data_IF_788585502664
#
_entry.id   IF_788585502664
#
_cell.length_a   1.000
_cell.length_b   1.000
_cell.length_c   1.000
_cell.angle_alpha   90.00
_cell.angle_beta   90.00
_cell.angle_gamma   90.00
#
_symmetry.space_group_name_H-M   'P 1'
#
loop_
_entity.id
_entity.type
_entity.pdbx_description
1 polymer ?
#
# COMPACT_ATOMS: atom_id res chain seq x y z
N UNK A 1 -27.31 10.45 -7.83
CA UNK A 1 -26.64 11.65 -8.04
C UNK A 1 -24.72 11.04 -8.59
N UNK A 2 -24.43 11.19 -9.62
CA UNK A 2 -23.25 11.27 -10.29
C UNK A 2 -22.09 10.67 -9.28
N UNK A 3 -21.89 9.36 -10.08
CA UNK A 3 -20.92 8.63 -10.14
C UNK A 3 -19.04 9.39 -10.24
N UNK A 4 -18.91 9.52 -9.36
CA UNK A 4 -17.19 9.85 -9.07
C UNK A 4 -16.61 8.51 -9.49
N UNK A 5 -15.66 7.92 -10.47
CA UNK A 5 -14.99 7.28 -10.58
C UNK A 5 -13.71 7.65 -10.13
N UNK A 6 -13.52 7.22 -8.54
CA UNK A 6 -12.21 7.92 -7.75
C UNK A 6 -11.38 6.71 -8.58
N UNK A 7 -10.51 7.12 -9.38
CA UNK A 7 -9.35 6.95 -10.32
C UNK A 7 -8.62 5.19 -8.88
N UNK A 8 -9.50 4.15 -9.22
CA UNK A 8 -9.12 3.11 -8.33
C UNK A 8 -8.03 2.86 -9.35
N UNK A 9 -6.52 3.20 -8.23
CA UNK A 9 -5.34 2.63 -8.68
C UNK A 9 -5.25 1.64 -8.63
N UNK A 10 -5.18 0.58 -9.84
CA UNK A 10 -5.13 -0.77 -10.60
C UNK A 10 -4.23 -1.32 -9.99
N UNK A 11 -3.86 -0.96 -9.02
CA UNK A 11 -2.24 -2.39 -8.30
C UNK A 11 -3.00 -3.35 -7.82
N UNK A 12 -2.28 -4.40 -8.71
CA UNK A 12 -2.26 -5.82 -8.02
C UNK A 12 -1.28 -5.43 -7.04
N UNK A 13 -2.19 -5.94 -5.23
CA UNK A 13 -1.57 -6.80 -4.23
C UNK A 13 -1.89 -7.66 -4.18
N UNK A 14 -0.93 -8.54 -3.57
CA UNK A 14 -1.20 -10.06 -2.90
C UNK A 14 -0.78 -9.72 -0.97
N UNK A 15 -1.35 -10.25 -0.69
CA UNK A 15 -1.30 -10.40 0.80
C UNK A 15 -1.06 -12.04 1.61
N UNK A 16 0.12 -12.13 1.60
CA UNK A 16 0.26 -13.53 2.63
C UNK A 16 -0.65 -13.73 3.13
N UNK A 17 -1.18 -15.00 4.08
CA UNK A 17 -1.80 -15.40 5.00
C UNK A 17 -0.73 -14.83 6.18
N UNK A 18 0.25 -14.93 6.46
CA UNK A 18 1.12 -14.49 7.53
C UNK A 18 1.66 -13.07 6.76
N UNK A 19 1.86 -11.94 7.85
CA UNK A 19 2.00 -10.90 7.35
C UNK A 19 2.69 -10.45 8.60
N UNK A 20 4.69 -9.90 8.69
CA UNK A 20 4.77 -9.15 9.96
C UNK A 20 5.39 -7.97 9.76
N UNK A 21 5.65 -7.30 10.86
CA UNK A 21 6.25 -6.54 10.72
C UNK A 21 6.53 -5.46 11.97
N UNK A 22 7.47 -4.54 11.86
CA UNK A 22 7.65 -3.62 13.52
C UNK A 22 7.12 -2.69 13.28
N UNK A 23 6.11 -2.38 14.67
CA UNK A 23 5.29 -0.88 14.43
C UNK A 23 5.95 0.19 15.10
N UNK A 24 5.80 0.94 14.80
CA UNK A 24 6.42 2.40 15.80
C UNK A 24 5.53 3.61 15.44
N UNK A 25 5.68 4.73 16.31
CA UNK A 25 4.87 5.70 15.59
C UNK A 25 5.06 6.44 14.33
N UNK A 26 3.99 6.43 13.88
CA UNK A 26 3.75 6.72 11.89
C UNK A 26 4.72 6.09 11.05
N UNK A 27 4.93 4.43 11.79
CA UNK A 27 5.75 3.80 10.58
C UNK A 27 5.83 2.54 11.07
N UNK A 28 5.66 1.72 10.01
CA UNK A 28 5.96 -0.01 9.81
C UNK A 28 6.97 -0.29 8.88
N UNK A 29 7.82 -0.65 9.72
CA UNK A 29 9.53 -1.42 8.98
C UNK A 29 9.70 -2.89 9.22
N UNK A 30 10.44 -3.52 8.62
CA UNK A 30 10.75 -5.46 8.65
C UNK A 30 9.93 -5.73 8.14
N UNK A 31 8.54 -4.77 6.76
CA UNK A 31 7.05 -5.63 6.30
C UNK A 31 8.00 -7.12 5.53
N UNK A 32 7.08 -8.34 5.98
CA UNK A 32 7.45 -9.78 5.21
C UNK A 32 5.63 -10.11 5.12
N UNK A 33 5.71 -10.64 3.37
CA UNK A 33 4.18 -11.00 3.23
C UNK A 33 3.40 -9.84 2.55
N UNK A 34 3.68 -8.76 2.38
CA UNK A 34 3.10 -8.28 1.17
C UNK A 34 3.97 -8.35 -0.13
N UNK A 35 2.86 -8.18 -1.24
CA UNK A 35 3.88 -7.96 -2.72
C UNK A 35 2.62 -6.92 -3.78
N UNK A 36 3.78 -6.34 -4.34
CA UNK A 36 2.97 -5.21 -5.07
C UNK A 36 3.39 -5.30 -6.40
N UNK A 37 2.10 -5.80 -7.38
CA UNK A 37 3.13 -6.19 -8.98
C UNK A 37 3.15 -4.34 -9.78
N UNK A 38 4.27 -4.96 -10.03
CA UNK A 38 4.78 -3.32 -10.81
C UNK A 38 5.16 -3.97 -11.93
N UNK A 39 4.38 -3.22 -12.98
CA UNK A 39 5.10 -3.38 -14.38
C UNK A 39 4.79 -5.08 -14.91
N UNK A 40 5.81 -5.95 -14.52
CA UNK A 40 5.80 -7.24 -14.69
C UNK A 40 6.10 -8.17 -13.76
N UNK A 41 6.44 -7.97 -12.40
CA UNK A 41 7.36 -8.23 -11.78
C UNK A 41 6.53 -7.93 -10.23
N UNK A 42 6.79 -9.18 -9.16
CA UNK A 42 6.26 -8.50 -8.07
C UNK A 42 7.71 -8.60 -7.43
N UNK A 43 7.17 -7.36 -6.62
CA UNK A 43 8.14 -6.33 -5.52
C UNK A 43 7.80 -6.30 -4.28
N UNK A 44 8.22 -6.90 -3.01
CA UNK A 44 8.12 -7.06 -1.70
C UNK A 44 7.70 -5.44 -0.95
N UNK A 45 6.80 -5.03 -0.21
CA UNK A 45 6.81 -4.51 0.41
C UNK A 45 7.42 -4.28 1.83
N UNK A 46 8.60 -3.59 2.32
CA UNK A 46 9.40 -3.59 3.43
C UNK A 46 9.29 -2.77 4.46
N UNK A 47 8.33 -1.60 4.13
CA UNK A 47 7.76 -0.69 5.06
C UNK A 47 6.93 0.34 4.60
N UNK A 48 6.44 1.28 5.51
CA UNK A 48 5.31 2.43 5.20
C UNK A 48 5.77 3.45 6.14
N UNK A 49 5.49 4.37 5.91
CA UNK A 49 5.88 5.81 6.89
C UNK A 49 4.95 6.93 6.74
N UNK A 50 4.19 7.16 7.14
CA UNK A 50 3.16 8.24 7.13
C UNK A 50 4.13 9.87 7.75
N UNK A 51 3.77 10.63 6.39
CA UNK A 51 5.16 11.74 6.36
C UNK A 51 4.47 13.01 7.20
N UNK A 52 5.41 13.31 8.20
CA UNK A 52 4.69 14.31 9.47
C UNK A 52 4.24 15.77 8.40
N UNK A 53 3.30 16.32 8.88
CA UNK A 53 2.54 17.43 8.48
C UNK A 53 1.63 17.15 7.08
N UNK A 54 1.53 15.96 6.60
CA UNK A 54 0.77 15.56 4.92
C UNK A 54 0.24 14.68 5.20
N UNK A 55 -0.80 14.61 4.16
CA UNK A 55 -1.74 13.68 4.13
C UNK A 55 -1.30 12.25 2.89
N UNK A 56 0.50 12.12 3.22
CA UNK A 56 1.25 11.48 2.55
C UNK A 56 1.43 10.06 3.32
N UNK A 57 1.23 9.14 2.57
CA UNK A 57 1.94 7.70 3.39
C UNK A 57 3.00 7.40 1.81
N UNK A 58 4.30 6.97 2.21
CA UNK A 58 5.43 6.97 1.89
C UNK A 58 5.49 5.08 2.04
N UNK A 59 5.64 4.71 0.79
CA UNK A 59 5.91 2.80 0.78
C UNK A 59 7.09 2.68 0.35
N UNK A 60 7.77 1.62 1.00
CA UNK A 60 9.37 0.97 0.50
C UNK A 60 8.70 0.02 0.01
N UNK A 61 9.33 -0.55 -1.48
CA UNK A 61 8.68 -1.37 -2.78
C UNK A 61 9.86 -1.93 -2.92
N UNK A 62 10.64 -3.10 -2.39
CA UNK A 62 11.53 -3.16 -2.42
C UNK A 62 13.04 -2.23 -2.36
N UNK A 63 13.68 -1.41 -3.54
CA UNK A 63 14.70 -0.71 -3.56
C UNK A 63 14.16 0.39 -4.26
N UNK A 64 12.57 0.86 -4.34
CA UNK A 64 11.81 1.91 -4.69
C UNK A 64 11.40 2.73 -3.56
N UNK A 65 10.75 3.65 -3.47
CA UNK A 65 9.89 4.34 -2.62
C UNK A 65 8.84 5.04 -3.37
N UNK A 66 7.55 5.07 -3.00
CA UNK A 66 5.99 5.63 -3.38
C UNK A 66 5.87 6.44 -2.66
N UNK A 67 4.90 7.40 -2.89
CA UNK A 67 4.61 8.57 -1.97
C UNK A 67 2.58 8.43 -2.48
N UNK A 68 1.93 7.92 -1.80
CA UNK A 68 0.57 7.90 -1.92
C UNK A 68 0.19 8.70 -0.63
N UNK A 69 -1.66 9.46 -1.51
CA UNK A 69 -2.01 9.78 -0.29
C UNK A 69 -2.81 8.98 0.43
N UNK A 70 -3.51 9.05 1.78
CA UNK A 70 -3.83 8.77 3.23
C UNK A 70 -5.22 8.65 3.04
N UNK A 71 -5.46 8.91 1.99
CA UNK A 71 -6.91 9.50 1.75
C UNK A 71 -7.47 7.99 0.72
N UNK A 72 -6.55 7.46 -0.12
CA UNK A 72 -6.80 6.51 -0.65
C UNK A 72 -6.92 4.94 0.67
N UNK A 73 -6.53 5.02 1.03
CA UNK A 73 -6.44 4.01 2.24
C UNK A 73 -7.88 4.28 3.01
N UNK A 74 -8.41 5.30 2.96
CA UNK A 74 -9.95 5.57 3.64
C UNK A 74 -10.44 4.25 3.52
N UNK A 75 -11.25 4.25 2.38
CA UNK A 75 -12.04 3.07 1.66
C UNK A 75 -11.43 1.96 1.34
N UNK A 76 -11.52 0.84 2.06
CA UNK A 76 -11.33 -0.73 1.73
C UNK A 76 -11.85 -0.93 0.72
N UNK A 77 -11.31 -1.55 -0.16
CA UNK A 77 -11.53 -2.45 -1.13
C UNK A 77 -12.13 -3.86 -0.94
N UNK A 78 -13.60 -3.57 -1.79
CA UNK A 78 -13.97 -5.08 -1.67
C UNK A 78 -13.65 -5.94 -2.14
N UNK A 79 -13.16 -7.45 -1.89
CA UNK A 79 -13.19 -8.25 -2.56
C UNK A 79 -13.94 -8.99 -3.58
N UNK A 80 -13.11 -8.61 -4.58
CA UNK A 80 -13.90 -9.37 -6.25
C UNK A 80 -13.53 -10.56 -6.21
N UNK A 81 -14.88 -10.75 -6.24
CA UNK A 81 -14.75 -12.71 -7.14
C UNK A 81 -14.39 -13.05 -8.14
N UNK A 82 -13.05 -14.16 -8.14
CA UNK A 82 -13.20 -14.52 -9.60
C UNK A 82 -13.81 -15.22 -9.84
#
# INVERSE_FOLDING_TARGET
>A
MTSSPSTASQGLVYYNKNIKGKLSFGSVSDVSGIQAKKLFIWVSVTGMHMEQGSDLVEFYVGALSEKLPAKQFEDIPVCKSN
#
